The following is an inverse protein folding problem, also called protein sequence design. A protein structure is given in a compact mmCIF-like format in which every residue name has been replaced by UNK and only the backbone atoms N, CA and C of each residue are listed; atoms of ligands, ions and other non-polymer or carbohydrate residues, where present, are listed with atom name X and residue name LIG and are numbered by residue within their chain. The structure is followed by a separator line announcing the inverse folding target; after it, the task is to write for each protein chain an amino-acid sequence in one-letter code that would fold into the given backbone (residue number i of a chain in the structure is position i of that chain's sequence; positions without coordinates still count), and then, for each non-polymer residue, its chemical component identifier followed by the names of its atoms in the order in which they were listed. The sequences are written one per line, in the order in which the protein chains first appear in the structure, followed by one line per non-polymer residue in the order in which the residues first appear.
data_IF_853282553344
#
_entry.id   IF_853282553344
#
_cell.length_a   1.000
_cell.length_b   1.000
_cell.length_c   1.000
_cell.angle_alpha   90.00
_cell.angle_beta   90.00
_cell.angle_gamma   90.00
#
_symmetry.space_group_name_H-M   'P 1'
#
loop_
_entity.id
_entity.type
_entity.pdbx_description
1 polymer ?
#
# COMPACT_ATOMS: atom_id res chain seq x y z
N UNK A 1 16.52 30.72 2.82
CA UNK A 1 17.11 29.76 3.80
C UNK A 1 15.89 29.22 4.85
N UNK A 2 15.22 29.71 5.04
CA UNK A 2 13.94 29.71 5.90
C UNK A 2 12.96 29.02 5.78
N UNK A 3 12.22 29.30 4.43
CA UNK A 3 11.64 27.86 3.55
C UNK A 3 12.40 26.73 3.65
N UNK A 4 13.14 26.29 3.60
CA UNK A 4 14.10 25.29 3.41
C UNK A 4 13.44 23.96 4.75
N UNK A 5 13.98 25.25 6.01
CA UNK A 5 13.49 24.54 7.04
C UNK A 5 12.23 24.42 7.81
N UNK A 6 11.22 24.93 7.25
CA UNK A 6 10.09 24.74 7.75
C UNK A 6 9.50 23.63 6.37
N UNK A 7 9.67 23.36 5.66
CA UNK A 7 9.39 21.73 4.60
C UNK A 7 10.18 20.54 5.23
N UNK A 8 11.68 20.94 6.17
CA UNK A 8 11.72 20.03 6.62
C UNK A 8 11.21 19.47 8.16
N UNK A 9 11.10 20.31 8.46
CA UNK A 9 10.30 20.14 9.83
C UNK A 9 8.83 19.93 9.46
N UNK A 10 8.07 20.07 8.56
CA UNK A 10 6.97 19.71 8.14
C UNK A 10 6.58 18.22 7.77
N UNK A 11 7.95 17.64 7.04
CA UNK A 11 8.33 16.19 6.91
C UNK A 11 8.59 15.45 7.99
N UNK A 12 9.19 16.45 8.90
CA UNK A 12 9.47 15.74 10.40
C UNK A 12 8.39 15.16 10.84
N UNK A 13 7.75 15.91 11.43
CA UNK A 13 6.52 15.72 11.88
C UNK A 13 5.26 15.27 11.21
N UNK A 14 5.28 15.37 10.27
CA UNK A 14 4.58 14.49 9.29
C UNK A 14 4.87 12.79 9.33
N UNK A 15 5.81 12.41 9.48
CA UNK A 15 6.54 11.27 9.72
C UNK A 15 6.10 10.08 10.80
N UNK A 16 6.38 11.47 11.80
CA UNK A 16 6.28 10.82 13.54
C UNK A 16 4.53 11.28 13.91
N UNK A 17 4.00 11.92 13.09
CA UNK A 17 2.83 12.58 12.91
C UNK A 17 1.72 11.09 12.86
N UNK A 18 0.28 11.10 13.55
CA UNK A 18 -0.38 10.13 14.08
C UNK A 18 -1.36 9.94 12.90
N UNK A 19 -1.20 10.51 11.75
CA UNK A 19 -1.71 10.14 10.33
C UNK A 19 -0.77 9.03 9.49
N UNK A 20 0.46 9.03 9.96
CA UNK A 20 1.26 8.50 9.02
C UNK A 20 1.58 7.13 9.89
N UNK A 21 1.84 7.30 11.07
CA UNK A 21 2.06 5.81 12.02
C UNK A 21 0.54 5.60 12.37
N UNK A 22 -0.54 5.45 11.87
CA UNK A 22 -1.65 5.05 11.65
C UNK A 22 -1.29 3.69 9.97
N UNK A 23 -0.49 4.17 9.26
CA UNK A 23 -0.62 3.56 8.03
C UNK A 23 1.31 2.73 7.70
N UNK A 24 2.16 3.71 8.46
CA UNK A 24 2.96 3.19 8.25
C UNK A 24 3.66 2.49 9.03
N UNK A 25 3.97 0.83 8.84
CA UNK A 25 4.55 0.41 9.13
C UNK A 25 6.13 0.20 9.64
N UNK A 26 7.12 0.93 9.28
CA UNK A 26 8.49 0.95 9.40
C UNK A 26 8.14 1.64 10.38
N UNK A 27 8.00 3.15 10.65
CA UNK A 27 8.21 3.78 11.60
C UNK A 27 7.31 3.19 12.70
N UNK A 28 6.71 2.59 12.74
CA UNK A 28 5.49 1.88 13.71
C UNK A 28 6.65 0.94 14.28
N UNK A 29 6.97 0.25 13.50
CA UNK A 29 8.13 -0.84 14.09
C UNK A 29 9.30 -0.34 14.94
N UNK A 30 9.91 0.64 14.33
CA UNK A 30 11.12 1.62 14.85
C UNK A 30 10.97 1.87 16.19
N UNK A 31 9.92 2.79 16.59
CA UNK A 31 9.07 3.06 17.87
C UNK A 31 9.02 1.80 18.72
N UNK A 32 8.44 0.52 18.63
CA UNK A 32 8.24 -0.41 18.82
C UNK A 32 9.54 -1.49 19.37
N UNK A 33 10.56 -1.41 18.45
CA UNK A 33 11.58 -2.05 18.70
C UNK A 33 12.67 -1.29 19.77
N UNK A 34 12.40 -0.29 20.13
CA UNK A 34 13.08 0.84 21.22
C UNK A 34 11.87 1.27 22.10
N UNK A 35 12.41 0.81 23.65
CA UNK A 35 11.61 0.83 24.63
C UNK A 35 11.64 2.65 24.82
N UNK A 36 12.46 3.12 24.43
CA UNK A 36 12.63 4.68 24.60
C UNK A 36 11.66 5.88 23.26
N UNK A 37 10.85 4.86 22.72
CA UNK A 37 10.19 5.41 21.17
C UNK A 37 11.59 6.29 20.14
N UNK A 38 12.77 6.26 20.39
CA UNK A 38 13.69 6.82 19.84
C UNK A 38 14.38 6.30 18.29
N UNK A 39 14.34 7.05 17.54
CA UNK A 39 14.35 6.64 15.75
C UNK A 39 15.80 7.36 15.33
N UNK A 40 16.91 6.77 14.97
CA UNK A 40 17.88 7.01 14.49
C UNK A 40 17.84 7.99 13.09
N UNK A 41 18.66 9.01 13.32
CA UNK A 41 18.65 10.15 11.86
C UNK A 41 18.82 9.43 10.85
N UNK A 42 19.33 8.19 10.75
CA UNK A 42 19.72 7.51 9.38
C UNK A 42 18.72 6.87 8.76
N UNK A 43 17.66 6.69 9.44
CA UNK A 43 16.48 6.51 9.14
C UNK A 43 16.03 7.57 8.12
N UNK A 44 15.73 8.48 8.61
CA UNK A 44 15.17 9.31 8.39
C UNK A 44 15.81 10.02 7.01
N UNK A 45 17.34 9.94 6.78
CA UNK A 45 18.09 10.26 5.35
C UNK A 45 17.87 9.59 4.29
N UNK A 46 17.86 7.70 4.82
CA UNK A 46 17.01 7.11 3.28
C UNK A 46 15.42 7.20 3.49
N UNK A 47 14.83 8.15 3.92
CA UNK A 47 13.62 8.32 3.02
C UNK A 47 13.23 8.89 1.74
N UNK A 48 12.83 8.77 0.83
CA UNK A 48 12.94 9.30 -0.20
C UNK A 48 12.57 10.81 -0.60
N UNK A 49 11.47 11.24 0.42
CA UNK A 49 11.24 13.12 0.48
C UNK A 49 12.46 13.44 1.63
N UNK A 50 13.23 12.56 2.26
CA UNK A 50 14.34 13.66 2.71
C UNK A 50 15.67 13.60 1.36
N UNK A 51 15.73 12.81 0.94
CA UNK A 51 16.39 12.19 -0.32
C UNK A 51 16.42 13.38 -1.17
N UNK A 52 15.18 13.39 -1.43
CA UNK A 52 14.53 14.66 -2.79
C UNK A 52 14.87 15.71 -2.27
N UNK A 53 14.60 16.22 -1.26
CA UNK A 53 15.26 17.31 -0.58
C UNK A 53 16.87 17.94 -0.28
N UNK A 54 17.57 17.17 -0.35
CA UNK A 54 19.21 17.02 -0.39
C UNK A 54 19.86 17.41 0.82
N UNK A 55 18.94 17.13 1.69
CA UNK A 55 19.52 18.00 3.44
C UNK A 55 20.15 17.34 4.12
N UNK A 56 21.15 17.45 4.98
CA UNK A 56 22.14 17.06 6.26
C UNK A 56 21.24 16.33 7.03
N UNK A 57 21.59 15.72 7.65
CA UNK A 57 21.66 15.50 9.42
C UNK A 57 21.55 16.73 9.98
N UNK A 58 22.67 18.02 9.95
CA UNK A 58 22.48 18.71 10.23
C UNK A 58 21.65 19.85 10.70
N UNK A 59 21.27 20.13 9.58
CA UNK A 59 20.40 20.86 8.33
C UNK A 59 18.15 20.39 9.27
N UNK A 60 18.25 18.90 9.39
CA UNK A 60 17.46 18.52 9.88
C UNK A 60 17.19 18.59 11.56
N UNK A 61 18.65 18.89 12.35
CA UNK A 61 18.78 18.94 13.81
C UNK A 61 18.52 20.60 14.43
N UNK A 62 18.88 21.26 13.05
CA UNK A 62 19.18 22.62 12.74
C UNK A 62 17.61 23.57 12.65
N UNK A 63 16.78 22.56 11.66
CA UNK A 63 15.27 22.86 11.04
C UNK A 63 14.10 22.54 11.91
N UNK A 64 14.74 21.38 13.37
CA UNK A 64 13.10 21.14 13.91
C UNK A 64 13.84 21.61 15.53
N UNK A 65 14.61 22.47 15.45
CA UNK A 65 14.83 22.88 17.13
C UNK A 65 13.15 23.63 17.19
N UNK A 66 12.61 24.16 16.39
CA UNK A 66 11.58 24.75 17.37
C UNK A 66 10.33 23.80 16.84
N UNK A 67 10.23 22.45 16.75
CA UNK A 67 9.69 21.90 16.81
C UNK A 67 8.58 21.40 17.78
N UNK A 68 7.26 21.12 18.11
CA UNK A 68 5.90 21.21 19.22
C UNK A 68 5.46 19.77 19.33
N UNK A 69 6.01 19.07 18.12
CA UNK A 69 5.84 17.31 18.08
C UNK A 69 6.99 16.48 18.03
N UNK A 70 8.23 16.54 17.97
CA UNK A 70 9.42 16.07 18.57
C UNK A 70 10.36 16.16 19.30
N UNK A 71 11.02 15.14 19.74
CA UNK A 71 12.55 16.13 20.44
C UNK A 71 13.55 14.99 20.05
N UNK A 72 14.94 15.74 20.09
CA UNK A 72 16.00 15.16 19.96
C UNK A 72 16.49 14.43 21.07
N UNK A 73 17.65 13.64 20.67
CA UNK A 73 18.08 13.33 22.02
C UNK A 73 19.54 14.28 22.39
N UNK A 74 19.69 14.25 23.80
CA UNK A 74 20.92 15.12 24.03
C UNK A 74 22.08 14.97 22.78
N UNK A 75 22.17 13.58 22.35
CA UNK A 75 23.64 13.29 21.45
C UNK A 75 22.94 14.08 19.55
N UNK A 76 22.02 14.32 19.44
CA UNK A 76 20.95 14.92 18.26
C UNK A 76 21.12 13.73 17.16
N UNK A 77 21.14 13.05 17.65
CA UNK A 77 21.45 11.63 16.54
C UNK A 77 19.83 10.68 16.20
N UNK A 78 18.87 10.97 17.38
CA UNK A 78 18.17 10.26 17.48
C UNK A 78 16.95 11.08 17.40
N UNK A 79 15.98 11.15 17.37
CA UNK A 79 14.41 11.45 17.44
C UNK A 79 13.50 10.92 17.96
N UNK A 80 12.22 11.16 18.67
CA UNK A 80 11.25 10.91 19.12
C UNK A 80 10.21 11.75 18.69
N UNK A 81 8.52 11.50 19.51
CA UNK A 81 7.86 12.42 20.13
C UNK A 81 7.70 12.23 21.24
N UNK A 82 7.22 13.63 21.45
CA UNK A 82 7.24 14.65 22.61
C UNK A 82 6.36 13.55 23.70
N UNK A 83 7.05 13.62 24.55
CA UNK A 83 5.76 12.41 25.75
C UNK A 83 5.90 10.89 25.16
N UNK A 84 6.74 10.15 24.79
CA UNK A 84 6.29 9.21 24.11
C UNK A 84 4.96 8.71 23.71
N UNK A 85 3.67 9.41 23.20
CA UNK A 85 2.88 9.29 23.23
C UNK A 85 2.24 8.29 22.57
N UNK A 86 1.20 7.16 22.76
CA UNK A 86 1.09 6.38 22.41
C UNK A 86 0.57 6.14 21.02
N UNK A 87 0.81 4.99 20.07
CA UNK A 87 0.95 4.68 18.92
C UNK A 87 -0.33 4.68 18.26
N UNK A 88 -0.99 5.14 17.28
CA UNK A 88 -2.10 5.31 17.02
C UNK A 88 -2.84 4.11 16.45
N UNK A 89 -4.07 3.25 16.68
CA UNK A 89 -4.30 2.46 16.02
C UNK A 89 -3.80 1.80 14.29
N UNK A 90 -3.71 0.66 14.29
CA UNK A 90 -3.72 0.41 12.64
C UNK A 90 -4.83 1.03 12.03
N UNK A 91 -4.60 1.86 10.89
CA UNK A 91 -5.44 1.53 9.99
C UNK A 91 -5.77 0.69 9.18
N UNK A 92 -6.79 0.38 8.54
CA UNK A 92 -6.43 -1.17 7.49
C UNK A 92 -6.52 0.05 6.19
N UNK A 93 -5.59 0.01 5.55
CA UNK A 93 -4.94 0.20 4.02
C UNK A 93 -6.44 -0.05 3.17
N UNK A 94 -6.53 0.76 2.40
CA UNK A 94 -7.63 0.61 1.19
C UNK A 94 -7.41 -0.93 0.22
N UNK A 95 -5.77 -0.95 0.57
CA UNK A 95 -4.84 -2.44 -0.38
C UNK A 95 -5.52 -3.83 0.45
N UNK A 96 -5.13 -3.27 2.02
CA UNK A 96 -5.84 -4.53 2.38
C UNK A 96 -7.16 -4.84 2.86
N UNK A 97 -8.26 -4.03 2.76
CA UNK A 97 -9.83 -4.05 2.36
C UNK A 97 -10.09 -5.17 0.99
N UNK A 98 -9.00 -4.41 0.01
CA UNK A 98 -9.47 -5.17 -1.27
C UNK A 98 -8.90 -6.49 -1.69
N UNK A 99 -7.83 -6.67 -0.71
CA UNK A 99 -7.26 -8.15 -1.00
C UNK A 99 -8.21 -8.82 0.02
N UNK A 100 -8.27 -8.32 1.25
CA UNK A 100 -9.51 -9.29 2.21
C UNK A 100 -11.14 -10.02 0.92
N UNK A 101 -11.41 -8.45 0.41
CA UNK A 101 -12.59 -8.67 -0.44
C UNK A 101 -12.41 -9.38 -1.89
N UNK A 102 -11.38 -9.64 -2.15
CA UNK A 102 -10.72 -10.35 -3.54
C UNK A 102 -10.86 -11.97 -2.76
N UNK A 103 -10.49 -11.95 -1.38
CA UNK A 103 -10.10 -13.39 -0.84
C UNK A 103 -11.68 -14.07 -0.43
N UNK A 104 -12.35 -13.32 0.02
CA UNK A 104 -13.50 -13.62 0.60
C UNK A 104 -14.26 -13.87 -0.89
N UNK A 105 -13.88 -13.14 -2.09
CA UNK A 105 -14.54 -13.73 -3.78
C UNK A 105 -14.16 -14.88 -4.27
N UNK A 106 -12.80 -15.20 -3.77
CA UNK A 106 -11.94 -16.09 -4.41
C UNK A 106 -13.10 -17.58 -3.56
N UNK A 107 -13.02 -17.57 -1.88
CA UNK A 107 -13.87 -18.43 -1.27
C UNK A 107 -14.93 -18.86 -1.17
N UNK A 108 -15.51 -17.82 -1.85
CA UNK A 108 -17.27 -18.26 -2.63
C UNK A 108 -17.07 -18.46 -3.35
N UNK A 109 -16.32 -18.05 -4.54
CA UNK A 109 -16.17 -19.29 -6.08
C UNK A 109 -15.58 -20.89 -5.71
N UNK A 110 -14.77 -21.28 -4.65
CA UNK A 110 -14.55 -22.11 -4.53
C UNK A 110 -13.40 -22.78 -5.21
N UNK A 111 -12.07 -23.84 -5.18
CA UNK A 111 -10.88 -23.80 -5.62
C UNK A 111 -11.32 -24.62 -6.94
N UNK A 112 -10.71 -24.21 -8.43
CA UNK A 112 -11.46 -25.33 -9.45
C UNK A 112 -10.07 -26.71 -9.06
N UNK A 113 -10.66 -27.80 -9.72
CA UNK A 113 -10.22 -29.08 -9.36
C UNK A 113 -9.67 -29.16 -10.42
N UNK A 114 -7.63 -29.36 -10.00
CA UNK A 114 -7.04 -29.51 -11.61
C UNK A 114 -6.42 -31.02 -11.87
N UNK A 115 -5.91 -31.62 -12.93
CA UNK A 115 -4.93 -32.79 -12.88
C UNK A 115 -3.76 -32.98 -12.47
N UNK A 116 -3.38 -33.91 -13.13
CA UNK A 116 -2.01 -34.28 -12.83
C UNK A 116 -1.29 -33.03 -13.60
N UNK A 117 -1.61 -32.88 -14.36
CA UNK A 117 -1.03 -31.76 -15.38
C UNK A 117 -0.96 -30.55 -15.39
N UNK A 118 -1.92 -29.72 -14.26
CA UNK A 118 -2.40 -29.04 -13.74
C UNK A 118 -3.38 -28.25 -14.90
N UNK A 119 -4.16 -29.10 -15.32
CA UNK A 119 -5.39 -28.55 -16.04
C UNK A 119 -6.71 -28.62 -15.60
N UNK A 120 -7.73 -27.66 -15.70
CA UNK A 120 -8.79 -27.55 -15.04
C UNK A 120 -9.59 -28.64 -15.10
N UNK A 121 -9.98 -29.29 -14.34
CA UNK A 121 -11.59 -30.22 -14.20
C UNK A 121 -12.49 -30.11 -14.36
N UNK A 122 -13.24 -29.49 -15.55
CA UNK A 122 -14.74 -29.19 -15.02
C UNK A 122 -15.75 -30.29 -14.92
N UNK A 123 -16.14 -30.31 -13.68
CA UNK A 123 -17.06 -31.14 -12.44
C UNK A 123 -18.94 -30.95 -13.54
N UNK A 124 -19.53 -31.50 -12.68
CA UNK A 124 -20.52 -32.05 -13.15
C UNK A 124 -21.39 -30.55 -12.84
N UNK A 125 -21.19 -29.90 -11.64
CA UNK A 125 -22.14 -28.85 -10.62
C UNK A 125 -21.39 -27.10 -12.09
N UNK A 126 -20.65 -27.31 -12.73
CA UNK A 126 -19.94 -26.62 -13.58
C UNK A 126 -20.85 -26.13 -15.02
N UNK A 127 -21.90 -27.24 -15.08
CA UNK A 127 -22.88 -27.27 -16.63
C UNK A 127 -24.28 -26.89 -15.40
N UNK A 128 -23.81 -26.65 -14.25
CA UNK A 128 -25.38 -26.38 -13.82
C UNK A 128 -26.23 -25.09 -14.20
N UNK A 129 -25.38 -24.23 -13.86
CA UNK A 129 -25.80 -22.93 -14.37
C UNK A 129 -25.14 -21.93 -15.41
N UNK A 130 -24.93 -23.00 -16.90
CA UNK A 130 -24.49 -22.18 -17.83
C UNK A 130 -24.73 -20.33 -18.21
N UNK A 131 -23.54 -19.87 -17.98
CA UNK A 131 -23.94 -18.87 -18.47
C UNK A 131 -23.80 -18.02 -20.28
N UNK A 132 -24.55 -18.45 -21.22
CA UNK A 132 -25.08 -18.29 -22.64
C UNK A 132 -25.09 -16.90 -22.88
N UNK A 133 -23.96 -16.51 -23.83
CA UNK A 133 -23.84 -15.46 -24.14
C UNK A 133 -23.90 -15.50 -25.53
N UNK A 134 -24.79 -14.58 -26.74
CA UNK A 134 -24.97 -14.78 -27.31
C UNK A 134 -24.46 -13.30 -27.93
N UNK A 135 -23.39 -13.48 -29.17
CA UNK A 135 -22.33 -12.95 -29.65
C UNK A 135 -22.19 -12.72 -31.42
N UNK A 136 -22.75 -11.48 -31.89
CA UNK A 136 -23.23 -11.68 -33.13
C UNK A 136 -21.86 -11.22 -34.24
N UNK A 137 -21.43 -12.02 -34.48
CA UNK A 137 -20.23 -11.47 -35.49
C UNK A 137 -20.72 -11.14 -37.18
N UNK A 138 -19.95 -10.21 -37.21
CA UNK A 138 -20.19 -9.98 -38.65
C UNK A 138 -19.21 -10.32 -39.73
N UNK A 139 -19.13 -11.41 -40.58
CA UNK A 139 -18.60 -12.30 -41.07
C UNK A 139 -17.93 -11.68 -42.71
N UNK A 140 -17.02 -11.06 -43.54
CA UNK A 140 -17.08 -10.83 -44.98
C UNK A 140 -16.78 -12.13 -45.66
N UNK A 141 -17.14 -12.17 -46.94
CA UNK A 141 -17.47 -13.93 -47.87
C UNK A 141 -15.75 -14.14 -48.02
N UNK A 142 -14.41 -13.33 -47.28
CA UNK A 142 -13.39 -13.56 -47.79
C UNK A 142 -12.59 -13.87 -46.64
N UNK A 143 -12.61 -13.41 -45.29
CA UNK A 143 -11.82 -13.29 -43.98
C UNK A 143 -12.32 -14.90 -43.44
N UNK A 144 -11.38 -15.63 -42.18
CA UNK A 144 -11.78 -16.72 -41.32
C UNK A 144 -12.54 -15.70 -40.39
N UNK A 145 -13.08 -16.14 -39.54
CA UNK A 145 -14.14 -16.28 -38.79
C UNK A 145 -13.61 -15.97 -37.47
N UNK A 146 -13.25 -14.40 -36.86
CA UNK A 146 -12.80 -14.15 -35.69
C UNK A 146 -13.37 -13.52 -34.36
N UNK A 147 -13.46 -14.36 -33.41
CA UNK A 147 -14.07 -14.20 -32.29
C UNK A 147 -13.65 -13.15 -31.21
N UNK A 148 -14.13 -12.15 -31.16
CA UNK A 148 -13.21 -11.03 -30.73
C UNK A 148 -13.57 -11.60 -28.94
N UNK A 149 -12.71 -11.85 -28.35
CA UNK A 149 -12.62 -12.81 -26.91
C UNK A 149 -12.99 -11.87 -26.01
N UNK A 150 -12.72 -10.06 -25.95
CA UNK A 150 -12.94 -9.17 -25.18
C UNK A 150 -14.45 -8.98 -25.08
N UNK A 151 -14.79 -8.55 -26.21
CA UNK A 151 -16.21 -8.20 -26.31
C UNK A 151 -17.33 -9.30 -25.66
N UNK A 152 -16.80 -10.49 -25.71
CA UNK A 152 -17.24 -11.64 -25.09
C UNK A 152 -17.32 -11.65 -23.60
N UNK A 153 -16.05 -11.50 -23.19
CA UNK A 153 -15.51 -11.26 -21.55
C UNK A 153 -16.35 -10.01 -21.17
N UNK A 154 -16.31 -8.89 -21.32
CA UNK A 154 -17.37 -7.98 -21.22
C UNK A 154 -18.69 -8.55 -20.67
N UNK A 155 -19.20 -8.63 -22.26
CA UNK A 155 -20.84 -9.22 -21.59
C UNK A 155 -20.78 -10.44 -21.20
N UNK A 156 -20.07 -11.29 -20.42
CA UNK A 156 -19.89 -12.33 -19.21
C UNK A 156 -20.30 -11.40 -18.11
N UNK A 157 -19.77 -10.34 -17.72
CA UNK A 157 -18.67 -9.43 -16.63
C UNK A 157 -20.21 -8.21 -16.47
N UNK A 158 -20.93 -8.18 -17.15
CA UNK A 158 -21.87 -7.38 -17.58
C UNK A 158 -23.94 -7.85 -16.98
N UNK A 159 -23.58 -9.37 -17.11
CA UNK A 159 -25.05 -9.71 -16.28
C UNK A 159 -24.85 -10.22 -15.28
#
# INVERSE_FOLDING_TARGET
MVEAYTKILKQMEYYLGDVNLARDKFFRERIAENKGGWIDLKHFLNCNNIKAMKVSSDQIVEGCRDSKLIEFSSDKHSVRRIGNKQLPEKAASKRDSKAKEKEQHREELGEDEVDEKGRIILTTQDFEDPIIVHYKAEVSKDEDFKVAWKDVENAVREQ
#
